data_IF_741669330660
#
_entry.id   IF_741669330660
#
_cell.length_a   1.000
_cell.length_b   1.000
_cell.length_c   1.000
_cell.angle_alpha   90.00
_cell.angle_beta   90.00
_cell.angle_gamma   90.00
#
_symmetry.space_group_name_H-M   'P 1'
#
loop_
_entity.id
_entity.type
_entity.pdbx_description
1 polymer ?
#
# COMPACT_ATOMS: atom_id res chain seq x y z
N UNK A 1 5.23 -84.35 40.06
CA UNK A 1 4.00 -83.13 39.96
C UNK A 1 5.26 -82.84 38.75
N UNK A 2 4.65 -82.95 37.49
CA UNK A 2 5.46 -82.73 36.26
C UNK A 2 5.18 -81.11 35.13
N UNK A 3 5.82 -80.47 35.40
CA UNK A 3 6.21 -79.33 34.39
C UNK A 3 6.66 -79.65 33.09
N UNK A 4 5.73 -79.41 32.12
CA UNK A 4 6.03 -79.50 30.62
C UNK A 4 6.56 -78.41 30.27
N UNK A 5 7.57 -78.57 29.70
CA UNK A 5 8.39 -77.61 28.47
C UNK A 5 8.03 -78.08 27.28
N UNK A 6 8.34 -77.52 26.16
CA UNK A 6 8.02 -78.06 24.74
C UNK A 6 6.74 -77.75 24.08
N UNK A 7 6.52 -77.37 22.96
CA UNK A 7 7.14 -76.83 21.42
C UNK A 7 6.41 -77.69 20.44
N UNK A 8 6.53 -77.24 19.66
CA UNK A 8 5.72 -76.80 18.67
C UNK A 8 4.18 -76.50 18.18
N UNK A 9 3.79 -75.48 17.32
CA UNK A 9 4.07 -75.36 15.83
C UNK A 9 3.22 -74.38 15.26
N UNK A 10 4.18 -74.16 13.97
CA UNK A 10 3.71 -72.75 12.85
C UNK A 10 2.27 -72.91 12.25
N UNK A 11 1.71 -71.30 13.07
CA UNK A 11 0.87 -71.18 12.06
C UNK A 11 0.93 -69.48 11.10
N UNK A 12 1.42 -69.60 9.94
CA UNK A 12 1.45 -68.04 9.62
C UNK A 12 0.29 -67.25 9.29
N UNK A 13 0.46 -66.15 9.46
CA UNK A 13 -0.11 -64.72 9.32
C UNK A 13 -0.69 -64.63 7.43
N UNK A 14 -1.58 -64.51 7.50
CA UNK A 14 -2.34 -63.61 7.11
C UNK A 14 -3.57 -62.80 6.93
N UNK A 15 -4.29 -61.85 7.07
CA UNK A 15 -4.98 -60.63 6.33
C UNK A 15 -6.75 -61.40 6.77
N UNK A 16 -7.59 -60.24 8.43
CA UNK A 16 -8.57 -59.64 7.42
C UNK A 16 -8.54 -58.17 8.08
N UNK A 17 -8.19 -57.10 7.59
CA UNK A 17 -8.71 -56.13 8.45
C UNK A 17 -9.68 -55.64 8.52
N UNK A 18 -10.12 -55.72 10.24
CA UNK A 18 -11.36 -55.18 10.28
C UNK A 18 -11.00 -54.01 11.24
N UNK A 19 -11.18 -52.54 11.41
CA UNK A 19 -10.58 -51.62 12.17
C UNK A 19 -11.40 -51.33 13.02
N UNK A 20 -11.26 -51.67 14.68
CA UNK A 20 -11.66 -51.02 15.56
C UNK A 20 -11.08 -49.90 15.65
N UNK A 21 -12.42 -48.84 16.26
CA UNK A 21 -12.08 -47.43 16.61
C UNK A 21 -12.24 -47.44 18.27
N UNK A 22 -10.90 -46.88 18.84
CA UNK A 22 -10.60 -46.26 20.01
C UNK A 22 -11.29 -44.94 20.05
N UNK A 23 -12.51 -44.62 20.49
CA UNK A 23 -13.25 -43.51 21.08
C UNK A 23 -12.50 -42.97 22.00
N UNK A 24 -11.94 -41.80 21.79
CA UNK A 24 -11.42 -40.77 22.24
C UNK A 24 -12.47 -39.37 22.58
N UNK A 25 -13.01 -39.32 23.77
CA UNK A 25 -13.80 -38.32 23.57
C UNK A 25 -13.35 -36.75 22.94
N UNK A 26 -14.63 -37.07 22.23
CA UNK A 26 -14.67 -35.21 21.25
C UNK A 26 -14.99 -34.29 22.13
N UNK A 27 -13.74 -33.23 22.08
CA UNK A 27 -14.24 -31.90 22.88
C UNK A 27 -15.91 -31.43 21.87
N UNK A 28 -16.49 -31.09 22.90
CA UNK A 28 -17.86 -31.42 22.63
C UNK A 28 -17.76 -30.07 21.28
N UNK A 29 -18.58 -30.11 20.10
CA UNK A 29 -18.97 -29.16 19.05
C UNK A 29 -19.31 -28.45 19.84
N UNK A 30 -18.17 -26.76 20.01
CA UNK A 30 -19.10 -25.87 20.47
C UNK A 30 -20.51 -25.40 19.11
N UNK A 31 -21.58 -25.59 19.65
CA UNK A 31 -22.81 -25.49 18.48
C UNK A 31 -22.49 -23.16 18.08
N UNK A 32 -21.81 -23.18 16.99
CA UNK A 32 -21.51 -21.85 16.84
C UNK A 32 -22.74 -21.85 15.58
N UNK A 33 -23.72 -21.22 15.80
CA UNK A 33 -24.25 -20.57 14.69
C UNK A 33 -23.86 -19.20 14.13
N UNK A 34 -23.41 -19.00 12.88
CA UNK A 34 -22.84 -18.44 12.64
C UNK A 34 -23.73 -17.38 12.33
N UNK A 35 -24.21 -15.94 12.60
CA UNK A 35 -25.18 -15.10 12.84
C UNK A 35 -24.88 -14.79 11.33
N UNK A 36 -24.62 -14.86 10.19
CA UNK A 36 -24.75 -14.82 9.22
C UNK A 36 -25.38 -13.44 9.03
N UNK A 37 -25.25 -12.20 8.44
CA UNK A 37 -26.42 -11.03 8.71
C UNK A 37 -26.91 -11.39 7.48
N UNK A 38 -28.24 -10.95 7.44
CA UNK A 38 -29.20 -11.11 6.77
C UNK A 38 -28.87 -9.64 5.66
N UNK A 39 -28.25 -10.15 4.49
CA UNK A 39 -28.09 -8.96 3.12
C UNK A 39 -29.85 -9.20 2.75
N UNK A 40 -29.94 -7.28 2.79
CA UNK A 40 -31.45 -6.96 2.33
C UNK A 40 -31.42 -7.51 0.97
N UNK A 41 -32.76 -7.82 0.31
CA UNK A 41 -33.00 -7.81 -0.79
C UNK A 41 -32.10 -7.28 -2.08
N UNK A 42 -31.78 -8.23 -3.37
CA UNK A 42 -31.04 -7.65 -4.45
C UNK A 42 -32.33 -7.06 -5.00
N UNK A 43 -31.53 -5.52 -4.71
CA UNK A 43 -32.56 -4.86 -6.19
C UNK A 43 -32.33 -4.94 -7.25
N UNK A 44 -33.31 -5.16 -8.25
CA UNK A 44 -33.77 -5.02 -9.28
C UNK A 44 -33.32 -3.86 -10.22
N UNK A 45 -32.96 -3.78 -11.05
CA UNK A 45 -33.20 -2.29 -11.89
C UNK A 45 -33.09 -2.56 -13.45
N UNK A 46 -33.92 -1.36 -14.20
CA UNK A 46 -33.87 -1.65 -15.88
C UNK A 46 -32.28 -1.40 -16.26
N UNK A 47 -32.54 -2.41 -17.40
CA UNK A 47 -31.15 -2.42 -17.85
C UNK A 47 -31.36 -1.19 -18.83
N UNK A 48 -29.84 -0.65 -18.99
CA UNK A 48 -29.69 0.32 -20.18
C UNK A 48 -30.09 -0.62 -21.37
N UNK A 49 -30.48 0.72 -21.89
CA UNK A 49 -31.08 0.00 -23.60
C UNK A 49 -30.76 1.07 -24.68
N UNK A 50 -29.63 2.07 -24.46
CA UNK A 50 -29.22 2.58 -25.23
C UNK A 50 -27.71 1.90 -25.84
N UNK A 51 -27.37 3.10 -27.03
CA UNK A 51 -26.35 2.59 -28.08
C UNK A 51 -24.91 2.36 -27.44
N UNK A 52 -24.63 3.28 -26.60
CA UNK A 52 -23.38 3.31 -26.11
C UNK A 52 -22.22 2.30 -26.02
N UNK A 53 -21.40 1.71 -26.56
CA UNK A 53 -20.67 0.23 -26.61
C UNK A 53 -19.88 0.11 -25.22
N UNK A 54 -19.58 0.47 -24.44
CA UNK A 54 -18.62 0.84 -23.22
C UNK A 54 -19.83 0.63 -21.74
N UNK A 55 -20.84 1.33 -22.22
CA UNK A 55 -21.66 0.81 -21.22
C UNK A 55 -22.85 -0.93 -21.68
N UNK A 56 -23.06 -0.90 -22.87
CA UNK A 56 -23.47 -1.61 -23.18
C UNK A 56 -22.43 -3.57 -22.53
N UNK A 57 -21.09 -3.20 -22.89
CA UNK A 57 -19.96 -3.90 -22.46
C UNK A 57 -20.02 -4.04 -20.67
N UNK A 58 -19.92 -2.93 -19.99
CA UNK A 58 -19.42 -2.73 -18.50
C UNK A 58 -21.11 -3.58 -17.88
N UNK A 59 -22.09 -3.13 -18.53
CA UNK A 59 -23.08 -3.98 -18.02
C UNK A 59 -23.23 -5.43 -18.35
N UNK A 60 -22.94 -5.75 -19.28
CA UNK A 60 -22.84 -7.36 -19.42
C UNK A 60 -21.79 -8.16 -18.68
N UNK A 61 -20.87 -7.55 -18.60
CA UNK A 61 -19.56 -8.07 -17.91
C UNK A 61 -20.04 -7.67 -16.21
N UNK A 62 -20.08 -6.94 -16.24
CA UNK A 62 -20.62 -6.57 -14.58
C UNK A 62 -22.09 -6.10 -14.24
N UNK A 63 -22.74 -6.59 -14.26
CA UNK A 63 -24.41 -6.79 -13.63
C UNK A 63 -23.98 -6.36 -12.40
N UNK A 64 -23.61 -6.46 -11.65
CA UNK A 64 -23.60 -6.34 -9.85
C UNK A 64 -22.13 -5.62 -9.47
N UNK A 65 -22.05 -5.24 -8.13
CA UNK A 65 -21.03 -5.36 -7.10
C UNK A 65 -20.25 -6.69 -6.90
N UNK A 66 -20.64 -7.81 -6.97
CA UNK A 66 -19.85 -8.84 -6.96
C UNK A 66 -19.41 -9.38 -8.26
N UNK A 67 -19.44 -8.75 -9.13
CA UNK A 67 -19.32 -9.03 -10.47
C UNK A 67 -17.95 -8.37 -10.57
N UNK A 68 -18.02 -6.67 -10.20
CA UNK A 68 -16.89 -5.81 -9.76
C UNK A 68 -15.84 -6.71 -9.08
N UNK A 69 -16.14 -7.07 -8.09
CA UNK A 69 -15.63 -7.88 -6.98
C UNK A 69 -14.45 -9.31 -7.96
N UNK A 70 -15.32 -9.97 -8.46
CA UNK A 70 -14.69 -11.03 -9.08
C UNK A 70 -14.28 -10.91 -10.29
N UNK A 71 -14.32 -9.73 -11.19
CA UNK A 71 -14.36 -9.63 -12.31
C UNK A 71 -12.37 -8.33 -12.56
N UNK A 72 -12.87 -7.81 -11.93
CA UNK A 72 -12.43 -6.34 -11.72
C UNK A 72 -11.29 -6.49 -10.61
N UNK A 73 -11.27 -6.93 -9.26
CA UNK A 73 -10.36 -6.52 -8.19
C UNK A 73 -10.14 -7.33 -7.95
N UNK A 74 -9.92 -9.06 -8.28
CA UNK A 74 -9.36 -9.82 -8.01
C UNK A 74 -8.26 -10.34 -9.20
N UNK A 75 -8.59 -9.59 -10.75
CA UNK A 75 -7.97 -9.92 -11.76
C UNK A 75 -6.78 -8.48 -11.06
N UNK A 76 -6.98 -7.64 -11.03
CA UNK A 76 -6.31 -6.33 -10.92
C UNK A 76 -5.64 -5.97 -9.18
N UNK A 77 -6.58 -5.99 -8.49
CA UNK A 77 -6.24 -5.99 -7.15
C UNK A 77 -5.80 -6.65 -6.02
N UNK A 78 -6.26 -7.99 -6.28
CA UNK A 78 -5.96 -9.06 -5.26
C UNK A 78 -5.82 -10.42 -5.49
N UNK A 79 -5.44 -10.81 -6.74
CA UNK A 79 -5.88 -12.11 -7.23
C UNK A 79 -4.23 -13.13 -6.94
N UNK A 80 -4.57 -14.09 -6.89
CA UNK A 80 -3.53 -15.08 -6.29
C UNK A 80 -2.07 -14.96 -7.22
N UNK A 81 -1.03 -14.78 -6.60
CA UNK A 81 0.51 -15.10 -7.17
C UNK A 81 0.71 -13.44 -6.97
N UNK A 82 1.82 -12.38 -6.27
CA UNK A 82 2.12 -11.55 -6.57
C UNK A 82 1.75 -10.04 -6.14
N UNK A 83 0.51 -10.43 -6.03
CA UNK A 83 -0.76 -9.05 -5.60
C UNK A 83 -0.50 -8.46 -4.05
N UNK A 84 -0.30 -7.27 -3.83
CA UNK A 84 -0.21 -6.82 -2.19
C UNK A 84 -1.35 -7.11 -1.56
N UNK A 85 -2.48 -5.91 -2.05
CA UNK A 85 -3.85 -6.47 -1.26
C UNK A 85 -4.81 -7.47 -1.09
N UNK A 86 -3.95 -8.59 -0.55
CA UNK A 86 -4.20 -9.60 0.27
C UNK A 86 -4.42 -9.38 2.00
N UNK A 87 -4.35 -10.60 2.53
CA UNK A 87 -4.35 -10.94 3.96
C UNK A 87 -3.46 -10.27 4.69
N UNK A 88 -2.14 -9.74 4.22
CA UNK A 88 -0.70 -9.33 4.25
C UNK A 88 -0.60 -8.07 4.05
N UNK A 89 -1.17 -7.47 3.35
CA UNK A 89 -1.27 -5.68 3.38
C UNK A 89 -3.24 -4.68 3.16
N UNK A 90 -2.80 -3.90 4.08
CA UNK A 90 -4.10 -3.32 3.80
C UNK A 90 -3.92 -2.62 2.61
N UNK A 91 -4.82 -2.47 1.77
CA UNK A 91 -6.58 -3.06 2.30
C UNK A 91 -6.43 -4.30 2.12
N UNK A 92 -7.02 -5.34 2.25
CA UNK A 92 -7.28 -6.41 1.73
C UNK A 92 -8.24 -6.63 0.67
N UNK A 93 -8.63 -7.06 -0.02
CA UNK A 93 -9.36 -7.08 -1.32
C UNK A 93 -9.69 -8.30 -2.04
N UNK A 94 -8.90 -9.68 -1.28
CA UNK A 94 -9.57 -10.76 -1.76
C UNK A 94 -10.84 -11.88 -1.51
N UNK A 95 -11.52 -10.90 -0.88
CA UNK A 95 -13.39 -11.70 -0.76
C UNK A 95 -13.60 -11.04 -0.64
N UNK A 96 -15.10 -11.02 -1.55
CA UNK A 96 -16.14 -10.15 -1.42
C UNK A 96 -16.53 -9.45 -0.05
N UNK A 97 -16.47 -10.16 0.69
CA UNK A 97 -16.76 -9.67 2.03
C UNK A 97 -15.29 -8.26 2.32
N UNK A 98 -14.39 -8.31 2.53
CA UNK A 98 -13.39 -7.78 2.50
C UNK A 98 -13.44 -6.27 1.43
N UNK A 99 -13.82 -6.93 0.36
CA UNK A 99 -14.23 -5.86 -0.14
C UNK A 99 -15.39 -5.14 -0.23
N UNK A 100 -16.47 -5.54 0.78
CA UNK A 100 -17.53 -4.47 1.19
C UNK A 100 -17.04 -3.74 2.56
N UNK A 101 -15.96 -4.53 3.29
CA UNK A 101 -15.67 -3.75 4.42
C UNK A 101 -14.74 -2.42 4.15
N UNK A 102 -14.30 -2.81 2.77
CA UNK A 102 -13.42 -1.44 2.45
C UNK A 102 -14.73 0.18 2.06
N UNK A 103 -15.75 -0.35 2.18
CA UNK A 103 -16.39 0.95 1.92
C UNK A 103 -16.64 1.47 2.91
N UNK A 104 -16.21 2.87 3.11
CA UNK A 104 -16.44 3.81 3.96
C UNK A 104 -15.18 3.30 5.24
N UNK A 105 -13.82 2.82 5.02
CA UNK A 105 -12.94 2.12 5.43
C UNK A 105 -11.95 3.33 5.43
N UNK A 106 -10.86 3.51 6.20
CA UNK A 106 -9.74 4.14 6.22
C UNK A 106 -9.29 4.16 4.77
N UNK A 107 -8.65 4.89 4.43
CA UNK A 107 -8.20 4.98 3.07
C UNK A 107 -6.25 4.13 3.47
N UNK A 108 -5.96 3.55 2.65
CA UNK A 108 -4.23 3.68 2.70
C UNK A 108 -3.10 3.89 2.87
N UNK A 109 -2.65 3.74 4.14
CA UNK A 109 -1.02 4.18 4.25
C UNK A 109 -0.30 3.53 4.49
N UNK A 110 0.81 3.12 3.94
CA UNK A 110 1.51 2.41 3.07
C UNK A 110 3.08 2.68 4.50
N UNK A 111 3.10 1.60 5.55
CA UNK A 111 3.98 1.70 6.15
C UNK A 111 5.76 2.14 5.91
N UNK A 112 7.09 2.81 5.86
CA UNK A 112 7.72 3.15 5.69
C UNK A 112 7.93 3.99 4.47
N UNK A 113 6.84 4.45 4.03
CA UNK A 113 7.16 5.27 2.30
C UNK A 113 6.15 6.66 2.59
N UNK A 114 6.82 7.17 3.91
CA UNK A 114 6.10 8.55 4.46
C UNK A 114 6.19 9.35 2.80
N UNK A 115 6.64 9.26 2.26
CA UNK A 115 7.21 10.74 1.04
C UNK A 115 5.38 10.20 0.04
N UNK A 116 4.92 8.95 0.07
CA UNK A 116 3.53 8.68 -0.68
C UNK A 116 2.51 8.72 0.35
N UNK A 117 2.62 8.95 1.20
CA UNK A 117 1.53 9.73 1.98
C UNK A 117 0.66 11.11 1.29
N UNK A 118 -0.85 10.58 1.77
CA UNK A 118 -1.82 11.91 1.25
C UNK A 118 -2.39 12.33 2.47
N UNK A 119 -2.10 13.89 2.52
CA UNK A 119 -2.50 14.66 3.71
C UNK A 119 -4.31 14.19 3.75
N UNK A 120 -5.42 13.61 2.81
CA UNK A 120 -6.35 13.74 3.15
C UNK A 120 -6.38 11.63 3.61
N UNK A 121 -5.41 11.57 3.61
CA UNK A 121 -5.89 9.74 4.33
C UNK A 121 -4.91 10.12 5.56
N UNK A 122 -4.35 11.61 6.24
CA UNK A 122 -3.79 11.24 7.38
C UNK A 122 -4.77 10.77 8.99
N UNK A 123 -4.71 9.93 9.54
CA UNK A 123 -5.73 9.71 10.76
C UNK A 123 -5.34 10.89 11.78
N UNK A 124 -5.89 11.26 12.67
CA UNK A 124 -5.74 12.42 14.26
C UNK A 124 -4.62 10.74 14.60
N UNK A 125 -3.36 11.35 14.86
CA UNK A 125 -2.29 10.30 15.48
C UNK A 125 -3.22 10.30 17.24
N UNK A 126 -2.25 9.16 17.96
CA UNK A 126 -2.34 8.81 19.18
C UNK A 126 -1.37 10.29 19.99
N UNK A 127 -1.96 9.87 21.32
CA UNK A 127 -1.44 11.19 22.28
C UNK A 127 -0.68 10.64 22.99
N UNK A 128 0.85 11.31 23.21
CA UNK A 128 1.60 11.54 24.21
C UNK A 128 1.86 12.42 25.18
N UNK A 129 2.25 11.90 26.66
CA UNK A 129 2.39 12.69 28.37
C UNK A 129 3.37 11.92 28.67
N UNK A 130 4.43 12.82 29.55
CA UNK A 130 5.08 12.29 30.44
C UNK A 130 4.02 12.49 31.82
N UNK A 131 3.94 11.04 32.55
CA UNK A 131 3.40 10.52 33.61
C UNK A 131 3.41 11.23 34.44
N UNK A 132 4.91 11.68 35.05
CA UNK A 132 4.74 13.02 35.98
C UNK A 132 5.38 14.31 36.04
N UNK A 133 4.86 14.59 34.58
CA UNK A 133 4.14 16.21 34.44
C UNK A 133 3.08 16.89 34.12
N UNK A 134 2.56 17.48 34.05
CA UNK A 134 0.70 17.88 34.57
C UNK A 134 0.66 18.57 33.43
N UNK A 135 0.09 18.48 32.14
CA UNK A 135 0.16 19.13 30.72
C UNK A 135 -1.02 18.20 29.69
N UNK A 136 -1.79 18.95 28.59
CA UNK A 136 -2.72 17.82 28.30
C UNK A 136 -1.46 17.07 27.24
N UNK A 137 -2.44 16.33 26.78
CA UNK A 137 -1.96 15.03 25.88
C UNK A 137 -1.72 15.90 24.48
N UNK A 138 -0.52 15.54 23.95
CA UNK A 138 -0.02 16.28 22.43
C UNK A 138 -0.21 15.04 21.40
N UNK A 139 -0.86 15.50 20.50
CA UNK A 139 -1.25 14.81 19.45
C UNK A 139 0.80 14.43 18.82
N UNK A 140 0.86 12.71 18.46
CA UNK A 140 1.90 12.48 17.90
C UNK A 140 1.75 12.62 16.41
N UNK A 141 2.48 13.60 15.79
CA UNK A 141 2.67 13.98 13.86
C UNK A 141 3.50 12.48 13.89
N UNK A 142 4.58 12.25 14.23
CA UNK A 142 5.74 11.20 14.03
C UNK A 142 6.73 10.44 14.74
N UNK A 143 7.24 9.20 14.19
CA UNK A 143 8.45 8.98 15.35
C UNK A 143 9.00 8.04 14.13
N UNK A 144 10.38 8.18 14.67
CA UNK A 144 11.77 7.13 14.05
C UNK A 144 12.42 6.72 15.21
N UNK A 145 12.57 5.15 14.95
CA UNK A 145 13.12 4.56 15.84
C UNK A 145 15.10 4.33 15.13
N UNK A 146 15.76 5.08 15.62
CA UNK A 146 17.63 4.89 14.55
C UNK A 146 17.70 3.50 15.43
N UNK A 147 18.06 2.43 14.83
CA UNK A 147 18.33 1.75 15.89
C UNK A 147 19.82 1.80 16.65
N UNK A 148 20.29 0.95 17.15
CA UNK A 148 21.62 0.67 18.23
C UNK A 148 21.42 1.11 19.35
N UNK A 149 22.40 1.45 20.30
CA UNK A 149 22.79 1.98 21.46
C UNK A 149 23.14 3.52 21.53
N UNK A 150 21.48 4.23 22.41
CA UNK A 150 21.97 5.37 22.49
C UNK A 150 23.72 5.87 23.08
N UNK A 151 25.04 6.82 22.66
CA UNK A 151 25.78 6.92 22.90
C UNK A 151 25.64 8.04 24.56
N UNK A 152 26.61 8.10 24.92
CA UNK A 152 26.50 9.16 26.32
C UNK A 152 26.21 10.82 25.89
N UNK A 153 24.95 11.00 26.51
CA UNK A 153 24.78 12.31 26.69
C UNK A 153 24.55 12.86 27.61
N UNK A 154 25.11 14.01 27.57
CA UNK A 154 25.34 15.28 28.46
C UNK A 154 24.80 16.60 28.48
N UNK A 155 23.58 17.11 29.11
CA UNK A 155 23.12 18.74 28.35
C UNK A 155 23.76 20.13 28.54
N UNK A 156 24.79 19.84 29.23
CA UNK A 156 26.15 20.61 28.92
C UNK A 156 27.52 20.10 28.10
N UNK A 157 27.27 18.86 27.39
CA UNK A 157 28.04 18.21 26.35
C UNK A 157 27.38 18.02 25.17
N UNK A 158 27.93 16.45 24.95
CA UNK A 158 26.85 15.89 24.06
C UNK A 158 25.31 15.68 23.62
N UNK A 159 24.66 16.46 23.39
CA UNK A 159 23.79 16.38 23.16
C UNK A 159 23.09 15.83 22.02
N UNK A 160 21.66 14.99 21.88
CA UNK A 160 20.71 14.85 20.82
C UNK A 160 20.42 15.57 19.74
N UNK A 161 20.78 15.35 18.67
CA UNK A 161 20.41 15.57 16.81
C UNK A 161 19.80 14.41 16.49
N UNK A 162 18.97 14.56 15.42
CA UNK A 162 18.20 14.13 14.82
C UNK A 162 18.85 12.47 13.87
N UNK A 163 20.17 12.36 14.14
CA UNK A 163 20.19 11.14 13.53
C UNK A 163 20.96 10.51 14.66
N UNK A 164 20.50 10.93 15.76
CA UNK A 164 21.25 10.30 17.41
C UNK A 164 20.47 9.00 17.43
N UNK A 165 21.47 7.41 17.90
CA UNK A 165 20.86 6.25 18.06
C UNK A 165 19.50 6.42 19.24
N UNK A 166 18.62 6.03 18.90
CA UNK A 166 17.38 6.27 20.17
C UNK A 166 16.01 6.10 19.52
N UNK A 167 15.08 6.41 20.02
CA UNK A 167 13.64 6.80 19.72
C UNK A 167 13.51 7.90 19.30
N UNK A 168 13.38 8.85 18.52
CA UNK A 168 12.79 10.13 17.79
C UNK A 168 10.88 10.15 17.78
N UNK A 169 10.46 11.26 18.42
CA UNK A 169 9.16 11.41 18.38
C UNK A 169 8.75 13.09 18.03
N UNK A 170 8.15 13.26 17.18
CA UNK A 170 8.14 14.39 16.87
C UNK A 170 6.26 14.58 16.91
N UNK A 171 5.73 15.92 17.63
CA UNK A 171 4.32 15.78 18.17
C UNK A 171 4.15 17.51 17.84
N UNK A 172 2.73 17.66 17.95
CA UNK A 172 1.92 18.54 17.35
C UNK A 172 2.51 19.94 18.06
N UNK A 173 1.83 20.11 19.26
CA UNK A 173 2.45 21.16 19.89
C UNK A 173 3.34 20.96 20.81
N UNK A 174 4.22 22.01 21.00
CA UNK A 174 5.16 21.87 22.19
C UNK A 174 5.34 21.74 23.59
N UNK A 175 6.06 21.00 24.07
CA UNK A 175 6.14 20.49 25.20
C UNK A 175 6.53 21.20 26.14
N UNK A 176 4.67 21.72 27.21
CA UNK A 176 5.30 22.41 27.99
C UNK A 176 6.09 22.28 29.42
N UNK A 177 7.28 21.79 28.83
CA UNK A 177 8.25 21.59 30.15
C UNK A 177 9.21 22.53 29.99
N UNK A 178 10.08 22.84 31.28
CA UNK A 178 11.36 23.88 31.27
C UNK A 178 12.72 23.23 31.01
N UNK A 179 12.94 21.52 31.44
CA UNK A 179 14.10 21.16 31.09
C UNK A 179 14.14 20.40 29.94
N UNK A 180 15.48 20.59 29.60
CA UNK A 180 15.64 19.84 27.92
C UNK A 180 15.55 18.10 28.04
N UNK A 181 16.09 17.90 29.53
CA UNK A 181 16.13 16.54 29.72
C UNK A 181 15.54 16.04 30.94
N UNK A 182 14.59 15.05 31.35
CA UNK A 182 14.14 14.61 32.15
C UNK A 182 14.16 13.33 32.30
N UNK A 183 14.32 12.60 33.32
CA UNK A 183 14.30 10.71 33.80
C UNK A 183 12.61 11.19 34.06
N UNK A 184 11.60 10.62 33.27
CA UNK A 184 10.26 10.65 32.82
C UNK A 184 9.83 8.99 32.37
N UNK A 185 8.47 9.18 32.48
CA UNK A 185 7.69 7.72 32.36
C UNK A 185 6.94 8.16 30.80
N UNK A 186 7.57 8.61 29.54
CA UNK A 186 6.61 8.55 28.27
C UNK A 186 5.50 7.91 27.85
N UNK A 187 3.95 8.18 27.81
CA UNK A 187 2.68 7.74 27.85
C UNK A 187 2.06 7.45 26.47
N UNK A 188 1.39 6.32 26.01
CA UNK A 188 1.06 6.61 24.44
C UNK A 188 -0.18 6.36 24.83
N UNK A 189 -1.40 7.09 23.80
CA UNK A 189 -2.67 7.21 24.27
C UNK A 189 -3.38 7.22 23.27
N UNK A 190 -4.29 6.28 23.60
CA UNK A 190 -5.19 6.47 22.48
C UNK A 190 -6.91 6.18 22.39
N UNK A 191 -7.44 6.79 21.77
CA UNK A 191 -8.76 6.61 21.93
C UNK A 191 -9.29 5.46 20.69
N UNK A 192 -10.02 4.88 21.88
CA UNK A 192 -10.99 3.92 21.16
C UNK A 192 -12.39 3.87 21.51
N UNK A 193 -13.28 3.49 20.28
CA UNK A 193 -14.80 3.16 20.68
C UNK A 193 -14.91 1.65 20.89
N UNK A 194 -15.41 1.87 22.21
CA UNK A 194 -16.31 0.48 22.57
C UNK A 194 -17.57 0.17 22.03
N UNK A 195 -17.78 -1.33 21.93
CA UNK A 195 -18.94 -1.61 21.23
C UNK A 195 -20.35 -0.89 21.87
N UNK A 196 -20.65 0.01 22.48
CA UNK A 196 -21.31 0.63 23.14
C UNK A 196 -21.42 2.04 22.10
N UNK A 197 -20.35 2.45 21.51
CA UNK A 197 -19.92 4.01 20.88
C UNK A 197 -19.26 4.76 21.65
N UNK A 198 -18.76 4.54 22.88
CA UNK A 198 -18.28 5.43 23.85
C UNK A 198 -16.84 5.43 23.20
N UNK A 199 -16.84 6.77 23.53
CA UNK A 199 -15.04 6.83 23.13
C UNK A 199 -14.29 6.66 24.62
N UNK A 200 -13.75 5.61 24.63
CA UNK A 200 -12.57 5.49 25.92
C UNK A 200 -11.10 5.59 25.54
N UNK A 201 -10.45 6.37 26.66
CA UNK A 201 -9.07 6.73 26.38
C UNK A 201 -8.07 5.73 27.20
N UNK A 202 -7.28 5.14 26.21
CA UNK A 202 -6.38 3.76 27.11
C UNK A 202 -4.87 4.87 26.85
N UNK A 203 -4.18 4.76 28.08
CA UNK A 203 -2.67 4.54 28.16
C UNK A 203 -1.74 3.10 27.45
N UNK A 204 -1.55 2.89 26.06
CA UNK A 204 -1.81 1.29 25.60
C UNK A 204 -0.14 1.16 25.52
N UNK A 205 1.08 1.79 25.84
CA UNK A 205 2.17 1.29 25.76
C UNK A 205 2.84 3.10 26.71
N UNK A 206 3.73 2.71 27.46
CA UNK A 206 4.75 3.68 28.63
C UNK A 206 5.80 3.32 28.34
N UNK A 207 6.96 4.30 28.27
CA UNK A 207 8.14 3.64 28.10
C UNK A 207 9.05 4.89 29.19
N UNK A 208 9.82 4.22 30.55
CA UNK A 208 10.20 4.96 31.53
C UNK A 208 12.19 5.53 30.55
N UNK A 209 12.68 6.36 30.65
CA UNK A 209 14.14 6.27 30.25
C UNK A 209 14.37 7.98 30.59
N UNK A 210 15.76 8.28 30.48
CA UNK A 210 15.80 10.05 29.84
C UNK A 210 15.02 10.40 28.82
N UNK A 211 14.36 11.40 28.79
CA UNK A 211 13.70 11.85 27.30
C UNK A 211 14.50 13.57 27.60
N UNK A 212 14.70 13.74 26.52
CA UNK A 212 15.42 14.56 26.22
C UNK A 212 13.64 15.83 25.22
N UNK A 213 13.91 17.38 25.09
CA UNK A 213 13.07 18.10 24.30
C UNK A 213 13.90 18.49 23.90
N UNK A 214 13.82 18.66 22.63
CA UNK A 214 14.64 19.23 21.53
C UNK A 214 14.08 20.36 20.70
N UNK A 215 14.85 20.92 19.64
CA UNK A 215 14.78 22.33 18.81
C UNK A 215 13.24 23.33 19.75
N UNK A 216 11.79 23.13 19.28
CA UNK A 216 10.90 24.44 19.44
C UNK A 216 9.85 23.48 20.28
N UNK A 217 10.72 22.32 21.14
CA UNK A 217 9.89 21.93 21.75
C UNK A 217 8.70 20.81 21.42
N UNK A 218 8.85 20.47 19.96
CA UNK A 218 8.11 19.65 19.50
C UNK A 218 8.89 18.30 19.10
N UNK A 219 10.28 18.46 19.44
CA UNK A 219 11.09 17.03 19.18
C UNK A 219 11.26 16.42 20.10
N UNK A 220 11.06 15.33 20.63
CA UNK A 220 11.49 14.26 21.80
C UNK A 220 12.19 13.29 21.19
N UNK A 221 13.65 13.53 22.03
CA UNK A 221 14.48 12.00 22.22
C UNK A 221 14.37 11.33 23.13
N UNK A 222 14.05 10.03 23.11
CA UNK A 222 14.22 9.19 24.11
C UNK A 222 15.79 8.53 24.50
N UNK A 223 16.39 7.89 25.51
CA UNK A 223 17.58 7.19 25.17
C UNK A 223 16.74 5.73 25.23
N UNK A 224 17.84 4.70 24.48
CA UNK A 224 17.65 3.40 24.44
C UNK A 224 18.45 2.63 24.53
N UNK A 225 18.69 2.28 25.70
CA UNK A 225 19.50 1.34 26.44
C UNK A 225 19.50 0.26 25.86
N UNK A 226 20.87 -0.94 26.16
CA UNK A 226 20.93 -2.07 25.47
C UNK A 226 19.43 -2.92 26.05
N UNK A 227 19.52 -2.82 27.69
CA UNK A 227 18.62 -3.81 28.33
C UNK A 227 16.96 -3.28 27.97
N UNK A 228 16.89 -2.53 27.09
CA UNK A 228 15.54 -1.64 26.75
C UNK A 228 14.89 -1.74 25.27
N UNK A 229 15.59 -2.17 24.57
CA UNK A 229 15.94 -2.14 22.96
C UNK A 229 14.64 -3.12 22.42
N UNK A 230 14.34 -4.35 23.53
CA UNK A 230 13.07 -5.19 23.62
C UNK A 230 11.75 -4.34 23.52
N UNK A 231 11.97 -3.76 24.69
CA UNK A 231 10.70 -2.85 25.37
C UNK A 231 10.42 -1.41 24.15
N UNK A 232 11.08 -0.61 23.29
CA UNK A 232 11.29 0.24 22.44
C UNK A 232 10.66 -0.52 20.96
N UNK A 233 11.10 -1.55 20.85
CA UNK A 233 10.90 -2.38 19.59
C UNK A 233 9.36 -2.85 19.93
N UNK A 234 9.05 -3.22 21.01
CA UNK A 234 7.50 -3.71 21.09
C UNK A 234 7.01 -2.38 21.01
N UNK A 235 7.24 -1.15 21.88
CA UNK A 235 6.28 -0.13 21.27
C UNK A 235 6.19 0.36 19.98
N UNK A 236 7.26 0.47 19.18
CA UNK A 236 7.10 0.38 18.07
C UNK A 236 6.47 -0.29 16.99
N UNK A 237 6.08 -1.41 17.39
CA UNK A 237 5.21 -2.45 16.79
C UNK A 237 4.26 -2.68 17.65
N UNK A 238 3.73 -1.85 18.06
CA UNK A 238 2.19 -1.65 19.38
C UNK A 238 1.43 -1.00 17.28
N UNK A 239 1.93 -0.60 17.13
CA UNK A 239 1.13 0.45 15.89
C UNK A 239 0.76 1.92 15.94
N UNK A 240 1.38 2.62 16.29
CA UNK A 240 1.45 4.26 16.97
C UNK A 240 0.68 4.70 15.75
N UNK A 241 -0.57 5.58 15.90
CA UNK A 241 -0.91 6.01 15.06
C UNK A 241 -0.74 7.24 14.87
N UNK A 242 0.27 7.90 13.79
CA UNK A 242 0.75 9.07 13.57
C UNK A 242 -0.25 9.94 12.64
N UNK A 243 -0.32 11.08 13.56
CA UNK A 243 -0.99 12.27 12.65
C UNK A 243 -0.09 12.90 10.81
N UNK A 244 0.61 12.83 11.30
CA UNK A 244 1.51 13.88 10.29
C UNK A 244 2.98 12.52 9.81
N UNK A 245 2.22 11.83 8.73
CA UNK A 245 2.57 11.17 8.02
C UNK A 245 3.83 11.13 7.33
N UNK A 246 3.50 11.96 6.20
CA UNK A 246 4.58 12.45 5.42
C UNK A 246 5.29 13.40 5.65
N UNK A 247 5.54 13.97 6.89
CA UNK A 247 6.26 14.86 7.57
C UNK A 247 6.47 16.16 6.90
N UNK A 248 5.22 17.16 6.57
CA UNK A 248 5.31 17.84 6.05
C UNK A 248 4.60 19.09 6.97
N UNK A 249 4.56 18.60 7.87
CA UNK A 249 3.96 19.68 9.28
C UNK A 249 2.04 19.82 8.91
N UNK A 250 1.24 19.33 7.93
CA UNK A 250 0.40 19.27 7.49
C UNK A 250 0.15 17.88 8.53
N UNK A 251 -1.06 17.93 9.40
CA UNK A 251 -2.25 16.68 9.87
C UNK A 251 -3.20 16.90 9.38
N UNK A 252 -3.49 16.04 8.20
CA UNK A 252 -4.66 15.91 7.79
C UNK A 252 -6.04 15.73 7.82
N UNK A 253 -6.25 15.15 9.05
CA UNK A 253 -7.08 14.54 10.19
C UNK A 253 -7.99 15.69 10.93
N UNK A 254 -6.96 16.95 11.19
CA UNK A 254 -7.30 18.49 11.64
C UNK A 254 -7.71 19.10 11.02
N UNK A 255 -7.85 19.25 9.27
CA UNK A 255 -8.18 19.73 7.96
C UNK A 255 -9.16 19.34 7.96
N UNK A 256 -10.20 18.66 8.24
CA UNK A 256 -11.37 18.05 8.28
C UNK A 256 -11.62 17.13 6.88
N UNK A 257 -10.59 16.94 6.06
CA UNK A 257 -10.83 16.52 4.39
C UNK A 257 -10.44 15.23 4.52
N UNK A 258 -10.61 14.15 5.40
CA UNK A 258 -10.47 12.85 5.73
C UNK A 258 -11.10 11.98 4.51
N UNK A 259 -10.27 11.15 3.32
CA UNK A 259 -10.98 10.39 2.37
C UNK A 259 -11.01 8.85 2.54
N UNK A 260 -12.50 8.46 2.71
CA UNK A 260 -12.40 6.79 2.49
C UNK A 260 -11.78 6.04 1.84
N UNK A 261 -11.25 5.04 1.74
CA UNK A 261 -10.86 3.84 0.76
C UNK A 261 -11.79 3.81 -0.60
N UNK A 262 -13.19 3.22 -0.21
CA UNK A 262 -14.18 3.74 -1.01
C UNK A 262 -15.44 4.66 -0.51
N UNK A 263 -15.75 5.58 -1.19
CA UNK A 263 -16.32 6.51 -0.70
C UNK A 263 -17.85 6.60 -1.09
N UNK A 264 -18.71 5.84 -0.30
CA UNK A 264 -20.46 5.74 -0.66
C UNK A 264 -20.71 6.99 -1.24
N UNK A 265 -21.95 6.98 -2.64
CA UNK A 265 -22.34 7.98 -3.71
C UNK A 265 -21.26 8.95 -4.07
N UNK A 266 -19.87 8.85 -3.78
CA UNK A 266 -18.89 9.98 -4.26
C UNK A 266 -17.61 9.20 -4.85
N UNK A 267 -17.15 8.65 -6.16
CA UNK A 267 -16.34 7.89 -6.17
C UNK A 267 -15.33 8.86 -6.90
N UNK A 268 -15.28 10.21 -6.95
CA UNK A 268 -14.24 10.51 -6.86
C UNK A 268 -13.58 11.36 -6.29
N UNK A 269 -14.03 11.01 -5.32
CA UNK A 269 -13.79 11.07 -3.69
C UNK A 269 -13.27 9.66 -2.74
N UNK A 270 -13.55 8.75 -3.58
CA UNK A 270 -12.46 8.04 -3.23
C UNK A 270 -11.11 7.21 -3.57
N UNK A 271 -10.31 6.76 -2.63
CA UNK A 271 -9.36 7.02 -2.58
C UNK A 271 -8.89 5.91 -3.65
N UNK A 272 -9.73 4.45 -3.86
CA UNK A 272 -9.19 3.68 -4.65
C UNK A 272 -9.12 4.36 -6.01
N UNK A 273 -10.43 4.83 -6.09
CA UNK A 273 -10.42 5.10 -7.46
C UNK A 273 -9.10 6.37 -7.89
N UNK A 274 -8.80 7.25 -6.75
CA UNK A 274 -7.79 8.07 -7.16
C UNK A 274 -6.52 7.46 -6.90
N UNK A 275 -6.34 5.96 -6.09
CA UNK A 275 -4.90 5.55 -6.77
C UNK A 275 -4.63 4.64 -8.36
N UNK A 276 -6.00 4.49 -8.81
CA UNK A 276 -5.91 4.40 -10.07
C UNK A 276 -5.88 5.35 -10.85
N UNK A 277 -6.61 6.62 -11.11
CA UNK A 277 -6.44 7.50 -11.84
C UNK A 277 -5.50 8.77 -11.33
N UNK A 278 -4.68 8.44 -10.00
CA UNK A 278 -3.89 9.02 -10.07
C UNK A 278 -3.84 10.99 -9.61
N UNK A 279 -5.75 11.07 -9.90
CA UNK A 279 -5.82 12.34 -9.16
C UNK A 279 -7.11 12.21 -8.47
N UNK A 280 -7.30 13.06 -7.44
CA UNK A 280 -8.68 13.09 -6.67
C UNK A 280 -9.23 14.88 -6.67
N UNK A 281 -10.69 14.73 -6.84
CA UNK A 281 -11.03 16.13 -7.27
C UNK A 281 -9.81 17.43 -8.84
N UNK A 282 -9.50 16.25 -9.20
CA UNK A 282 -8.70 17.12 -10.49
C UNK A 282 -6.99 16.94 -9.85
N UNK A 283 -6.96 16.83 -8.67
CA UNK A 283 -5.64 17.28 -7.98
C UNK A 283 -4.62 15.68 -7.73
N UNK A 284 -3.30 16.09 -8.49
CA UNK A 284 -2.38 14.69 -8.08
C UNK A 284 -2.35 14.49 -6.71
N UNK A 285 -2.54 12.80 -6.69
CA UNK A 285 -2.28 12.46 -5.19
C UNK A 285 -0.92 11.63 -5.14
N UNK A 286 -0.08 11.82 -4.39
CA UNK A 286 1.06 11.15 -4.04
C UNK A 286 1.08 9.98 -4.05
N UNK A 287 2.41 9.50 -4.66
CA UNK A 287 2.63 8.15 -4.98
C UNK A 287 2.53 7.46 -5.74
N UNK A 288 2.73 6.53 -6.79
CA UNK A 288 2.29 5.66 -7.85
C UNK A 288 0.48 5.29 -8.35
N UNK A 289 0.82 5.32 -9.38
CA UNK A 289 -0.96 4.98 -9.68
C UNK A 289 -1.05 2.94 -9.58
N UNK A 290 -1.76 2.31 -9.56
CA UNK A 290 -1.92 0.99 -9.03
C UNK A 290 -3.13 0.76 -10.44
N UNK A 291 -3.23 -0.41 -10.92
CA UNK A 291 -2.15 -1.78 -10.35
C UNK A 291 -0.24 -1.41 -10.57
N UNK A 292 0.28 -1.70 -9.60
CA UNK A 292 1.28 -1.95 -9.69
C UNK A 292 2.08 -3.32 -11.08
N UNK A 293 1.15 -4.18 -10.58
CA UNK A 293 2.04 -5.87 -11.15
C UNK A 293 0.88 -6.05 -11.85
N UNK A 294 -0.31 -5.55 -12.81
CA UNK A 294 -1.12 -6.39 -12.94
C UNK A 294 -1.63 -5.39 -14.21
N UNK A 295 -2.10 -5.25 -15.37
CA UNK A 295 -2.78 -4.86 -16.39
C UNK A 295 -4.10 -3.85 -15.93
N UNK A 296 -3.77 -2.52 -15.58
CA UNK A 296 -4.82 -1.67 -15.51
C UNK A 296 -6.09 -1.94 -15.95
N UNK A 297 -7.16 -1.40 -15.27
CA UNK A 297 -8.74 -1.05 -15.66
C UNK A 297 -8.96 -0.94 -17.24
N UNK A 298 -10.01 -0.61 -17.79
CA UNK A 298 -10.16 -0.21 -18.94
C UNK A 298 -11.46 0.51 -19.11
N UNK A 299 -12.10 1.01 -19.80
CA UNK A 299 -12.88 1.99 -19.66
C UNK A 299 -14.23 1.07 -18.83
N UNK A 300 -14.51 0.10 -19.65
CA UNK A 300 -15.98 -0.85 -18.99
C UNK A 300 -15.68 -0.87 -17.63
N UNK A 301 -14.36 -1.69 -17.02
CA UNK A 301 -13.53 -1.67 -15.92
C UNK A 301 -14.06 -0.35 -15.38
N UNK A 302 -13.74 0.41 -15.47
CA UNK A 302 -13.64 1.85 -14.63
C UNK A 302 -15.15 2.33 -14.47
N UNK A 303 -15.83 2.28 -15.33
CA UNK A 303 -17.34 2.68 -15.40
C UNK A 303 -18.31 2.29 -14.78
N UNK A 304 -17.78 0.61 -14.87
CA UNK A 304 -18.70 -0.27 -13.39
C UNK A 304 -18.11 0.15 -12.12
N UNK A 305 -16.78 0.10 -11.88
CA UNK A 305 -16.43 0.61 -10.69
C UNK A 305 -16.72 2.11 -9.90
N UNK A 306 -17.35 2.80 -10.90
CA UNK A 306 -17.42 4.35 -10.78
C UNK A 306 -18.94 4.39 -10.79
N UNK A 307 -20.01 3.39 -10.78
CA UNK A 307 -21.73 3.47 -11.43
C UNK A 307 -21.57 2.76 -10.05
N UNK A 308 -21.03 1.75 -9.56
CA UNK A 308 -20.95 0.92 -8.21
C UNK A 308 -20.71 2.09 -7.23
N UNK A 309 -19.68 2.76 -7.23
CA UNK A 309 -19.69 3.65 -5.94
C UNK A 309 -20.49 4.60 -5.94
N UNK A 310 -20.60 4.81 -7.25
CA UNK A 310 -21.92 6.50 -6.93
C UNK A 310 -23.62 5.68 -6.88
N UNK A 311 -23.69 4.69 -6.81
CA UNK A 311 -25.10 3.95 -6.72
C UNK A 311 -24.97 3.42 -5.02
N UNK A 312 -23.60 3.77 -4.53
CA UNK A 312 -23.70 3.49 -2.75
C UNK A 312 -24.65 4.46 -1.98
N UNK A 313 -25.82 4.27 -1.25
CA UNK A 313 -26.31 5.21 -0.23
C UNK A 313 -25.15 5.43 0.77
N UNK A 314 -24.97 6.63 0.91
CA UNK A 314 -24.26 7.13 1.91
C UNK A 314 -24.50 7.19 3.40
N UNK A 315 -26.33 6.90 3.35
CA UNK A 315 -26.96 7.21 5.08
C UNK A 315 -26.62 5.17 4.93
N UNK A 316 -26.69 4.16 4.02
CA UNK A 316 -26.38 2.99 4.87
C UNK A 316 -25.39 2.60 5.25
N UNK A 317 -25.82 1.66 6.34
CA UNK A 317 -24.57 0.98 7.24
C UNK A 317 -24.29 -0.72 6.78
N UNK A 318 -25.27 -1.41 5.95
CA UNK A 318 -24.70 -2.43 5.12
C UNK A 318 -24.88 -2.57 3.53
N UNK A 319 -24.37 -2.91 3.18
CA UNK A 319 -24.17 -2.77 1.31
C UNK A 319 -24.27 -4.30 0.96
N UNK A 320 -25.06 -4.21 0.03
CA UNK A 320 -25.73 -5.87 -0.76
C UNK A 320 -24.72 -5.70 -2.48
N UNK A 321 -23.67 -6.53 -2.09
CA UNK A 321 -22.34 -6.76 -3.56
C UNK A 321 -23.42 -7.49 -4.54
N UNK A 322 -24.72 -7.89 -4.43
CA UNK A 322 -25.62 -8.89 -5.38
C UNK A 322 -26.47 -7.75 -6.11
N UNK A 323 -26.84 -6.55 -5.51
CA UNK A 323 -27.93 -5.73 -5.95
C UNK A 323 -27.30 -5.46 -7.46
N UNK A 324 -27.97 -5.10 -8.22
CA UNK A 324 -27.89 -4.49 -9.89
C UNK A 324 -27.26 -3.26 -10.01
N UNK A 325 -26.39 -2.91 -10.79
CA UNK A 325 -25.93 -1.68 -11.09
C UNK A 325 -26.86 -0.82 -11.58
N UNK A 326 -27.02 0.41 -11.04
CA UNK A 326 -28.16 0.95 -12.22
C UNK A 326 -27.17 2.11 -13.17
N UNK A 327 -26.63 1.08 -14.43
CA UNK A 327 -25.99 2.10 -15.29
C UNK A 327 -27.10 3.33 -16.01
N UNK A 328 -28.34 3.15 -16.09
CA UNK A 328 -29.09 4.39 -16.29
C UNK A 328 -29.34 5.46 -15.45
N UNK A 329 -28.68 5.55 -14.20
CA UNK A 329 -28.55 6.59 -13.30
C UNK A 329 -27.24 7.19 -13.28
N UNK A 330 -26.34 6.10 -13.18
CA UNK A 330 -25.01 6.42 -13.35
C UNK A 330 -24.54 7.64 -14.18
N UNK A 331 -23.63 9.00 -13.55
CA UNK A 331 -23.41 10.09 -14.17
C UNK A 331 -22.24 9.90 -15.20
N UNK A 332 -21.47 8.86 -15.11
CA UNK A 332 -20.53 8.56 -15.91
C UNK A 332 -21.14 7.96 -17.46
N UNK A 333 -22.22 7.30 -17.18
CA UNK A 333 -22.78 6.43 -18.27
C UNK A 333 -22.68 7.53 -19.74
N UNK A 334 -22.74 8.55 -19.14
CA UNK A 334 -22.79 9.74 -20.00
C UNK A 334 -21.91 10.12 -20.94
N UNK A 335 -20.23 10.15 -20.66
CA UNK A 335 -19.58 9.98 -21.27
C UNK A 335 -18.48 8.56 -20.77
N UNK A 336 -18.25 7.78 -21.33
CA UNK A 336 -17.41 6.34 -20.55
C UNK A 336 -15.81 6.62 -21.02
N UNK A 337 -15.79 7.36 -21.89
CA UNK A 337 -14.27 7.61 -22.59
C UNK A 337 -13.85 8.37 -21.64
N UNK A 338 -14.66 9.13 -21.07
CA UNK A 338 -13.47 10.23 -20.16
C UNK A 338 -13.00 9.14 -19.21
N UNK A 339 -13.52 8.16 -18.82
CA UNK A 339 -12.25 6.95 -17.94
C UNK A 339 -11.14 6.57 -17.96
N UNK A 340 -11.35 6.31 -19.97
CA UNK A 340 -9.83 5.75 -20.00
C UNK A 340 -8.66 6.26 -18.89
N UNK A 341 -8.25 5.30 -18.79
CA UNK A 341 -6.46 5.02 -18.02
C UNK A 341 -5.43 5.38 -19.02
N UNK A 342 -5.65 5.36 -20.02
CA UNK A 342 -4.59 4.86 -21.25
C UNK A 342 -3.90 6.68 -21.14
N UNK A 343 -2.36 6.87 -21.14
CA UNK A 343 -2.30 8.24 -21.40
C UNK A 343 -2.07 9.21 -20.01
N UNK A 344 -2.87 8.23 -18.59
CA UNK A 344 -2.46 9.45 -17.37
C UNK A 344 -1.70 8.45 -16.53
N UNK A 345 -1.54 7.49 -15.96
CA UNK A 345 -0.85 6.39 -15.34
C UNK A 345 0.66 6.70 -15.12
N UNK A 346 1.55 6.58 -16.27
CA UNK A 346 2.98 6.93 -16.27
C UNK A 346 3.38 7.44 -17.17
N UNK A 347 3.42 9.17 -16.29
CA UNK A 347 4.63 10.18 -17.18
C UNK A 347 5.33 10.10 -17.36
N UNK A 348 6.62 10.52 -18.48
CA UNK A 348 7.84 10.58 -18.53
C UNK A 348 8.57 11.53 -17.38
N UNK A 349 7.85 12.90 -17.15
CA UNK A 349 8.37 13.65 -16.04
C UNK A 349 8.40 12.84 -14.71
N UNK A 350 6.96 12.38 -14.35
CA UNK A 350 6.41 12.12 -12.90
C UNK A 350 7.09 10.29 -12.57
N UNK A 351 7.62 9.61 -13.60
CA UNK A 351 7.76 8.04 -13.13
C UNK A 351 8.77 7.72 -13.60
N UNK A 352 8.28 7.42 -15.41
CA UNK A 352 10.15 7.21 -16.26
C UNK A 352 11.54 7.75 -15.74
N UNK A 353 11.28 9.14 -16.05
CA UNK A 353 12.67 9.79 -15.78
C UNK A 353 13.16 9.50 -14.32
N UNK A 354 12.51 9.60 -13.63
CA UNK A 354 12.92 9.28 -11.80
C UNK A 354 13.65 8.02 -11.97
N UNK A 355 12.78 7.02 -12.71
CA UNK A 355 13.06 5.23 -12.28
C UNK A 355 14.78 5.42 -13.42
N UNK A 356 14.31 5.77 -14.52
CA UNK A 356 15.74 6.13 -15.45
C UNK A 356 17.31 6.63 -14.58
N UNK A 357 17.18 7.36 -13.45
CA UNK A 357 18.02 8.38 -13.37
C UNK A 357 18.58 7.31 -12.04
N UNK A 358 17.25 7.00 -11.07
CA UNK A 358 17.67 6.68 -9.39
C UNK A 358 18.89 5.10 -10.05
N UNK A 359 18.07 4.68 -11.23
CA UNK A 359 18.65 3.26 -11.39
C UNK A 359 19.57 2.70 -12.19
N UNK A 360 20.04 3.86 -13.41
CA UNK A 360 20.88 3.64 -14.65
C UNK A 360 21.34 5.22 -14.41
N UNK A 361 21.26 6.05 -13.71
CA UNK A 361 22.18 7.36 -13.90
C UNK A 361 23.75 7.10 -13.51
N UNK A 362 23.70 6.38 -12.56
CA UNK A 362 25.15 5.91 -11.84
C UNK A 362 26.60 6.01 -12.92
N UNK A 363 25.99 5.23 -14.48
CA UNK A 363 26.43 4.69 -15.11
C UNK A 363 26.40 5.46 -16.51
N UNK A 364 25.08 5.78 -17.08
CA UNK A 364 24.50 6.57 -17.80
C UNK A 364 24.43 8.04 -17.33
N UNK A 365 25.59 8.40 -16.94
CA UNK A 365 25.62 9.95 -16.71
C UNK A 365 26.78 10.53 -16.45
N UNK A 366 26.82 11.74 -15.96
CA UNK A 366 28.64 12.56 -15.96
C UNK A 366 29.28 12.61 -16.70
N UNK A 367 30.51 12.66 -17.07
CA UNK A 367 31.28 13.15 -17.63
C UNK A 367 31.67 12.13 -18.67
N UNK A 368 31.45 10.89 -18.11
CA UNK A 368 31.99 9.64 -19.31
C UNK A 368 30.48 8.76 -19.34
N UNK A 369 29.61 9.05 -19.72
CA UNK A 369 28.51 8.43 -19.59
C UNK A 369 28.81 6.87 -20.41
N UNK A 370 28.25 5.70 -19.86
CA UNK A 370 28.63 4.41 -20.86
C UNK A 370 27.56 4.56 -21.52
N UNK A 371 28.27 4.06 -23.41
CA UNK A 371 27.75 3.91 -24.19
C UNK A 371 27.14 5.16 -24.71
N UNK A 372 28.05 6.31 -24.43
CA UNK A 372 27.11 7.34 -25.01
C UNK A 372 25.79 8.46 -24.91
N UNK A 373 25.14 7.22 -23.41
CA UNK A 373 23.76 7.27 -22.69
C UNK A 373 23.69 8.15 -21.99
N UNK A 374 24.02 9.32 -21.52
CA UNK A 374 23.83 10.37 -20.38
C UNK A 374 21.89 10.63 -19.99
N UNK A 375 21.50 9.75 -18.78
CA UNK A 375 20.46 10.31 -18.37
C UNK A 375 20.41 11.79 -17.08
N UNK A 376 21.41 12.18 -16.58
CA UNK A 376 21.17 12.90 -15.89
C UNK A 376 21.33 14.42 -16.27
N UNK A 377 22.38 14.54 -17.65
CA UNK A 377 22.33 16.42 -17.97
C UNK A 377 21.48 16.40 -19.11
N UNK A 378 21.09 17.92 -18.53
CA UNK A 378 19.94 18.61 -19.43
C UNK A 378 18.42 18.70 -18.44
N UNK A 379 18.08 19.34 -19.08
CA UNK A 379 16.17 19.34 -18.91
C UNK A 379 15.78 18.14 -19.07
N UNK A 380 14.66 17.28 -18.26
CA UNK A 380 13.52 16.76 -18.65
C UNK A 380 13.18 16.50 -20.15
N UNK A 381 13.03 17.26 -20.95
CA UNK A 381 12.97 17.54 -22.17
C UNK A 381 14.27 17.11 -23.23
N UNK A 382 15.60 17.56 -22.73
CA UNK A 382 16.72 17.02 -23.57
C UNK A 382 16.50 15.24 -23.42
N UNK A 383 16.96 15.20 -22.08
CA UNK A 383 16.65 13.27 -22.02
C UNK A 383 15.83 12.72 -22.65
N UNK A 384 14.65 12.98 -22.64
CA UNK A 384 13.38 12.53 -23.28
C UNK A 384 13.84 12.34 -24.83
N UNK A 385 13.93 13.54 -25.10
CA UNK A 385 14.31 13.73 -26.85
C UNK A 385 15.85 12.60 -27.28
N UNK A 386 16.81 12.23 -25.73
CA UNK A 386 17.90 11.64 -25.87
C UNK A 386 17.63 10.29 -26.27
N UNK A 387 16.56 9.72 -25.36
CA UNK A 387 15.87 8.34 -25.16
C UNK A 387 15.34 7.89 -26.45
N UNK A 388 14.78 8.77 -27.18
CA UNK A 388 14.06 8.04 -28.64
C UNK A 388 14.91 8.31 -29.41
N UNK A 389 16.35 8.72 -29.33
CA UNK A 389 16.82 8.75 -30.72
C UNK A 389 17.41 6.95 -30.76
N UNK A 390 18.28 6.69 -32.16
CA UNK A 390 18.81 5.53 -32.11
C UNK A 390 19.73 5.02 -31.07
N UNK A 391 19.64 3.51 -30.79
CA UNK A 391 21.16 2.98 -30.02
C UNK A 391 21.98 3.27 -30.25
N UNK A 392 23.19 3.07 -29.76
CA UNK A 392 24.84 3.36 -30.48
C UNK A 392 25.05 1.69 -30.36
N UNK A 393 23.88 0.98 -29.46
CA UNK A 393 24.85 -0.80 -29.68
C UNK A 393 23.92 -1.19 -30.70
N UNK A 394 23.00 -0.83 -30.94
CA UNK A 394 22.40 -1.53 -32.42
C UNK A 394 21.22 -0.55 -32.99
N UNK A 395 22.19 0.20 -34.03
CA UNK A 395 21.69 1.45 -34.43
C UNK A 395 20.09 1.30 -35.62
N UNK A 396 19.48 -0.15 -35.59
CA UNK A 396 18.30 -0.37 -36.23
C UNK A 396 17.28 0.04 -35.44
N UNK A 397 17.60 -0.23 -33.83
CA UNK A 397 16.43 0.43 -33.12
C UNK A 397 16.98 1.60 -32.37
N UNK A 398 15.30 2.23 -31.49
CA UNK A 398 15.58 3.46 -31.25
C UNK A 398 15.86 3.16 -29.78
N UNK A 399 16.42 3.92 -28.87
CA UNK A 399 16.57 3.51 -27.32
C UNK A 399 15.29 3.05 -26.68
N UNK A 400 13.97 4.48 -27.13
CA UNK A 400 12.81 3.98 -27.04
C UNK A 400 11.48 4.22 -28.26
N UNK A 401 11.29 3.11 -28.93
CA UNK A 401 10.26 3.46 -29.86
C UNK A 401 8.51 3.34 -29.35
N UNK A 402 7.98 4.56 -29.55
CA UNK A 402 6.58 5.33 -29.42
C UNK A 402 5.79 3.90 -29.53
N UNK A 403 4.98 3.16 -28.71
CA UNK A 403 3.59 2.11 -28.88
C UNK A 403 4.63 0.88 -28.98
N UNK A 404 5.73 0.33 -29.13
CA UNK A 404 6.66 -0.73 -29.53
C UNK A 404 7.37 -1.07 -28.82
N UNK A 405 7.34 -2.14 -28.14
CA UNK A 405 7.96 -2.90 -27.32
C UNK A 405 9.00 -3.59 -27.86
N UNK A 406 9.10 -4.43 -28.94
CA UNK A 406 9.98 -5.30 -29.83
C UNK A 406 11.00 -4.28 -29.86
N UNK A 407 10.71 -3.03 -30.46
CA UNK A 407 11.14 -2.00 -31.25
C UNK A 407 12.14 -0.91 -30.57
N UNK A 408 12.34 -1.29 -28.71
CA UNK A 408 12.70 -0.25 -28.00
C UNK A 408 14.05 -0.62 -27.41
N UNK A 409 14.87 -0.27 -27.65
CA UNK A 409 16.03 -1.09 -27.34
C UNK A 409 16.53 -1.73 -25.84
N UNK A 410 15.97 -0.10 -25.14
CA UNK A 410 15.96 -0.27 -23.71
C UNK A 410 15.45 -1.13 -22.59
N UNK A 411 14.14 -1.06 -23.44
CA UNK A 411 13.07 -2.16 -22.96
C UNK A 411 13.87 -3.34 -22.89
N UNK A 412 13.96 -4.00 -24.38
CA UNK A 412 15.04 -5.44 -24.52
C UNK A 412 16.00 -5.56 -23.79
N UNK A 413 16.57 -4.32 -23.14
CA UNK A 413 17.89 -4.50 -22.21
C UNK A 413 17.14 -4.66 -20.76
N UNK A 414 15.72 -3.86 -20.77
CA UNK A 414 15.77 -4.33 -19.40
C UNK A 414 15.00 -5.88 -19.07
N UNK A 415 14.14 -6.18 -19.74
CA UNK A 415 13.79 -7.60 -19.76
C UNK A 415 14.96 -8.93 -20.09
N UNK A 416 16.63 -8.46 -20.90
CA UNK A 416 17.72 -9.82 -21.42
C UNK A 416 16.83 -9.98 -22.09
N UNK A 417 16.13 -9.73 -23.37
CA UNK A 417 16.08 -9.88 -24.66
C UNK A 417 16.93 -10.67 -25.38
N UNK A 418 17.14 -11.95 -25.82
CA UNK A 418 17.90 -12.58 -26.29
C UNK A 418 18.96 -12.05 -27.92
N UNK A 419 18.25 -10.31 -28.03
CA UNK A 419 19.12 -9.84 -29.20
C UNK A 419 19.77 -8.50 -28.89
N UNK A 420 19.71 -8.96 -27.52
CA UNK A 420 20.35 -7.76 -26.93
C UNK A 420 22.56 -7.76 -27.11
N UNK A 421 22.83 -6.79 -27.04
CA UNK A 421 24.42 -6.69 -26.95
C UNK A 421 24.84 -6.26 -25.75
N UNK A 422 26.02 -7.54 -25.24
CA UNK A 422 26.10 -7.12 -23.77
C UNK A 422 25.07 -7.82 -22.49
N UNK A 423 25.61 -6.93 -21.54
CA UNK A 423 24.36 -7.56 -20.15
C UNK A 423 23.18 -7.30 -20.38
N UNK A 424 22.40 -7.67 -19.27
CA UNK A 424 21.13 -7.01 -19.40
C UNK A 424 21.62 -5.79 -18.00
N UNK A 425 20.72 -4.84 -18.39
CA UNK A 425 20.92 -3.50 -17.44
C UNK A 425 19.34 -3.38 -16.59
N UNK A 426 19.35 -2.54 -15.31
CA UNK A 426 20.78 -2.64 -14.67
C UNK A 426 21.72 -3.33 -14.24
N UNK A 427 22.59 -3.10 -13.94
CA UNK A 427 23.93 -3.96 -14.04
C UNK A 427 24.45 -3.69 -12.97
N UNK A 428 24.41 -4.62 -11.28
CA UNK A 428 25.65 -4.14 -10.27
C UNK A 428 26.64 -4.77 -10.33
N UNK A 429 27.41 -3.86 -10.50
CA UNK A 429 28.90 -4.01 -10.57
C UNK A 429 29.56 -4.86 -9.61
N UNK A 430 29.10 -5.51 -8.51
CA UNK A 430 29.53 -6.23 -7.37
C UNK A 430 29.64 -7.57 -7.60
N UNK A 431 28.20 -8.05 -8.52
CA UNK A 431 27.73 -9.49 -8.69
C UNK A 431 27.04 -9.55 -9.85
N UNK A 432 27.01 -8.77 -10.86
CA UNK A 432 26.36 -9.09 -12.32
C UNK A 432 24.95 -9.12 -12.11
N UNK A 433 24.21 -9.04 -11.01
CA UNK A 433 22.74 -8.95 -11.15
C UNK A 433 21.96 -7.54 -10.24
N UNK A 434 21.55 -6.79 -10.98
CA UNK A 434 20.70 -5.91 -10.70
C UNK A 434 19.09 -6.10 -11.56
N UNK A 435 18.02 -6.82 -11.44
CA UNK A 435 16.72 -6.80 -11.67
C UNK A 435 16.47 -5.42 -11.40
N UNK A 436 15.43 -4.57 -12.16
CA UNK A 436 14.66 -3.71 -11.47
C UNK A 436 13.68 -4.40 -11.35
N UNK A 437 12.64 -4.12 -10.00
CA UNK A 437 11.56 -4.55 -9.68
C UNK A 437 10.69 -4.89 -10.65
N UNK A 438 9.79 -5.43 -10.83
CA UNK A 438 8.70 -6.14 -11.87
C UNK A 438 8.18 -4.90 -12.30
N UNK A 439 7.36 -4.24 -11.10
CA UNK A 439 6.46 -2.74 -10.38
C UNK A 439 7.28 -1.91 -11.57
N UNK A 440 8.31 -1.76 -11.71
CA UNK A 440 9.03 -0.50 -12.57
C UNK A 440 9.49 -1.08 -13.87
N UNK A 441 10.22 -2.37 -14.07
CA UNK A 441 9.71 -2.37 -15.71
C UNK A 441 8.67 -2.26 -16.21
N UNK A 442 7.40 -2.55 -15.81
CA UNK A 442 5.48 -2.37 -16.07
C UNK A 442 5.72 -0.72 -16.11
N UNK A 443 6.15 0.17 -14.98
CA UNK A 443 6.04 1.11 -15.45
C UNK A 443 6.35 1.78 -17.33
N UNK A 444 7.77 1.54 -16.91
CA UNK A 444 7.93 1.69 -18.80
C UNK A 444 7.48 1.15 -19.56
N UNK A 445 6.98 -0.32 -19.02
CA UNK A 445 6.42 -0.96 -20.58
C UNK A 445 4.70 -0.22 -20.69
N UNK A 446 4.19 -0.03 -19.71
CA UNK A 446 2.87 0.90 -19.84
C UNK A 446 3.41 2.21 -20.58
N UNK A 447 4.09 3.05 -20.27
CA UNK A 447 4.62 4.35 -20.61
C UNK A 447 4.94 3.98 -22.46
N UNK A 448 5.62 3.36 -22.58
CA UNK A 448 5.88 2.93 -23.93
C UNK A 448 5.02 2.18 -25.20
N UNK A 449 4.24 1.88 -24.04
CA UNK A 449 2.99 0.62 -25.72
C UNK A 449 1.70 1.68 -24.95
N UNK A 450 1.15 1.77 -23.62
CA UNK A 450 0.05 2.50 -23.87
C UNK A 450 -0.28 3.73 -23.67
N UNK A 451 1.02 4.34 -23.44
CA UNK A 451 0.99 6.66 -23.83
C UNK A 451 1.44 6.73 -24.61
N UNK A 452 2.09 5.83 -25.83
CA UNK A 452 2.51 5.85 -27.15
C UNK A 452 4.15 6.80 -26.67
N UNK A 453 4.75 6.69 -25.41
CA UNK A 453 5.93 7.36 -24.90
C UNK A 453 5.77 8.65 -24.92
N UNK A 454 4.97 9.51 -24.64
CA UNK A 454 4.55 10.77 -24.62
C UNK A 454 5.15 11.42 -23.52
N UNK A 455 5.93 12.56 -23.95
CA UNK A 455 6.55 13.47 -22.75
C UNK A 455 6.13 13.97 -21.62
N UNK A 456 4.41 13.93 -21.40
CA UNK A 456 3.70 15.04 -20.78
C UNK A 456 4.33 15.34 -19.38
#
# INVERSE_FOLDING_TARGET
MTRSLLVATLGALALACGSSDPNKQDPGSIPFEPHRPSTGGSTEVTPYTGSDADVLAAQLTYPTGLDVHRKLVMRTCSGTNGVCHNQKEYPDLHTAGTFVAAIGAPCNVQSGNWNGVFDRCERLGDRFRFAEQSFREIEIGWFELVPGETPALDPKGNRPDSGTVGLHLYVHDPVPVEQDRLYVTGTFIRNFIDDQGNVQTLAFASYKTNWWVLDDRRHLFAEVNENQRDAVESLVASGIVQGDQNRNGVYGARTGTSVPLINPGKPEQSYLVARLRGTMDATTIPGTRMPLANQPPNVPDMLALMCFIEGLDPASTQWNLSSAIDYNKCSYSANPAALSLAGSGVTWSGRVLPLLQSNCGGCHGGSSPQAGLDLLSGTSHDIYLRVLKASTQKPGLNLIQPGSLDKSYLYLKLTADGSITGSRMPINPLNGNASLPEADIKSIEDWIFLSGAQEN
#
